data_IF_949634637866
#
_entry.id   IF_949634637866
#
_cell.length_a   1.000
_cell.length_b   1.000
_cell.length_c   1.000
_cell.angle_alpha   90.00
_cell.angle_beta   90.00
_cell.angle_gamma   90.00
#
_symmetry.space_group_name_H-M   'P 1'
#
loop_
_entity.id
_entity.type
_entity.pdbx_description
1 polymer ?
#
# COMPACT_ATOMS: atom_id res chain seq x y z
N UNK A 1 -1.68 24.23 -14.58
CA UNK A 1 -2.34 23.99 -13.36
C UNK A 1 -4.22 23.56 -13.85
N UNK A 2 -4.11 21.85 -13.95
CA UNK A 2 -5.02 21.18 -14.33
C UNK A 2 -5.78 20.97 -13.59
N UNK A 3 -6.58 21.85 -12.74
CA UNK A 3 -7.36 21.43 -11.82
C UNK A 3 -8.58 22.86 -11.70
N UNK A 4 -9.78 22.70 -12.10
CA UNK A 4 -11.20 22.96 -12.09
C UNK A 4 -11.35 23.34 -10.60
N UNK A 5 -11.51 25.17 -10.43
CA UNK A 5 -11.69 25.88 -9.06
C UNK A 5 -12.80 25.29 -8.06
N UNK A 6 -13.65 24.56 -8.74
CA UNK A 6 -15.18 24.07 -8.39
C UNK A 6 -15.22 23.18 -8.94
N UNK A 7 -15.78 21.90 -8.24
CA UNK A 7 -15.79 20.56 -8.07
C UNK A 7 -17.55 20.62 -7.86
N UNK A 8 -18.29 19.73 -8.49
CA UNK A 8 -19.99 19.87 -8.45
C UNK A 8 -20.21 18.38 -7.43
N UNK A 9 -20.84 18.19 -6.40
CA UNK A 9 -21.35 17.60 -5.62
C UNK A 9 -22.34 16.62 -6.41
N UNK A 10 -22.28 15.37 -6.23
CA UNK A 10 -23.22 14.27 -6.84
C UNK A 10 -24.09 13.65 -5.85
N UNK A 11 -25.04 12.74 -6.39
CA UNK A 11 -26.18 12.43 -5.69
C UNK A 11 -25.95 10.90 -5.49
N UNK A 12 -26.50 10.30 -5.30
CA UNK A 12 -26.50 8.53 -4.95
C UNK A 12 -26.74 7.96 -6.07
N UNK A 13 -27.93 9.27 -7.05
CA UNK A 13 -27.68 8.19 -8.36
C UNK A 13 -26.93 9.36 -9.67
N UNK A 14 -26.20 9.32 -9.14
CA UNK A 14 -24.89 10.30 -10.24
C UNK A 14 -25.38 11.32 -10.99
N UNK A 15 -26.60 12.51 -10.59
CA UNK A 15 -27.09 13.45 -10.72
C UNK A 15 -26.40 14.82 -9.70
N UNK A 16 -25.93 15.70 -10.37
CA UNK A 16 -25.52 16.80 -9.79
C UNK A 16 -26.58 17.84 -9.09
N UNK A 17 -26.13 18.35 -8.11
CA UNK A 17 -27.19 18.81 -6.79
C UNK A 17 -27.30 19.98 -6.93
N UNK A 18 -26.51 20.37 -8.32
CA UNK A 18 -26.42 22.00 -8.12
C UNK A 18 -25.57 22.74 -6.96
N UNK A 19 -25.34 21.54 -6.05
CA UNK A 19 -24.08 22.61 -4.79
C UNK A 19 -22.89 22.13 -5.47
N UNK A 20 -21.52 23.12 -5.57
CA UNK A 20 -20.18 23.51 -5.93
C UNK A 20 -19.40 23.77 -4.61
N UNK A 21 -18.57 22.97 -4.69
CA UNK A 21 -17.31 23.23 -3.51
C UNK A 21 -16.15 23.46 -4.31
N UNK A 22 -15.83 24.56 -3.64
CA UNK A 22 -14.23 25.03 -3.90
C UNK A 22 -13.40 24.00 -3.67
N UNK A 23 -12.48 24.14 -4.90
CA UNK A 23 -10.91 22.77 -4.41
C UNK A 23 -10.28 23.22 -3.35
N UNK A 24 -10.13 22.26 -2.86
CA UNK A 24 -9.05 22.27 -1.78
C UNK A 24 -7.68 22.67 -1.84
N UNK A 25 -6.78 23.64 -1.48
CA UNK A 25 -5.64 24.19 -1.71
C UNK A 25 -4.66 22.70 -1.81
N UNK A 26 -4.88 21.72 -1.27
CA UNK A 26 -3.67 20.46 -1.00
C UNK A 26 -3.80 20.05 -2.16
N UNK A 27 -4.89 19.95 -3.48
CA UNK A 27 -4.48 19.26 -4.58
C UNK A 27 -3.99 20.54 -5.48
N UNK A 28 -3.54 21.72 -5.44
CA UNK A 28 -2.35 22.89 -6.04
C UNK A 28 -1.41 22.09 -5.41
N UNK A 29 -1.09 21.59 -4.43
CA UNK A 29 0.48 20.97 -4.02
C UNK A 29 1.70 20.67 -4.88
N UNK A 30 2.77 20.30 -4.74
CA UNK A 30 3.75 20.46 -5.97
C UNK A 30 3.23 18.94 -5.57
N UNK A 31 3.48 18.18 -6.75
CA UNK A 31 3.81 16.51 -6.61
C UNK A 31 5.12 16.00 -6.46
N UNK A 32 5.83 15.43 -6.13
CA UNK A 32 6.74 14.95 -5.31
C UNK A 32 7.08 13.61 -5.01
N UNK A 33 7.44 13.03 -6.30
CA UNK A 33 6.95 11.26 -6.52
C UNK A 33 8.48 10.42 -5.87
N UNK A 34 9.80 11.27 -5.80
CA UNK A 34 10.77 11.05 -5.01
C UNK A 34 10.26 11.19 -3.52
N UNK A 35 9.52 11.85 -2.73
CA UNK A 35 9.34 11.83 -1.32
C UNK A 35 8.43 10.96 -0.76
N UNK A 36 7.12 10.81 -1.98
CA UNK A 36 6.22 9.96 -1.74
C UNK A 36 6.95 8.52 -1.68
N UNK A 37 7.45 8.28 -2.42
CA UNK A 37 8.40 6.62 -2.93
C UNK A 37 9.06 6.44 -1.27
N UNK A 38 10.40 7.68 -1.18
CA UNK A 38 10.88 7.40 -0.14
C UNK A 38 10.19 6.77 1.50
N UNK A 39 9.29 8.11 1.64
CA UNK A 39 8.44 7.80 2.94
C UNK A 39 7.64 6.34 2.81
N UNK A 40 6.68 6.22 1.52
CA UNK A 40 6.26 4.95 1.84
C UNK A 40 7.47 3.80 1.79
N UNK A 41 8.48 3.57 1.80
CA UNK A 41 9.32 2.96 1.99
C UNK A 41 9.85 2.53 3.46
N UNK A 42 10.07 3.75 4.15
CA UNK A 42 10.37 3.93 5.34
C UNK A 42 9.00 3.65 6.52
N UNK A 43 8.01 3.83 5.99
CA UNK A 43 6.59 3.33 6.41
C UNK A 43 6.80 1.90 6.08
N UNK A 44 6.93 1.22 5.04
CA UNK A 44 6.64 -0.35 4.89
C UNK A 44 7.36 -1.00 5.57
N UNK A 45 8.50 -0.35 6.20
CA UNK A 45 9.63 -1.08 6.77
C UNK A 45 8.61 -1.46 8.72
N UNK A 46 8.16 -0.70 8.99
CA UNK A 46 7.55 -0.62 10.29
C UNK A 46 6.49 -1.24 10.54
N UNK A 47 6.13 -2.22 9.73
CA UNK A 47 4.50 -2.83 9.72
C UNK A 47 5.34 -4.77 9.73
N UNK A 48 6.96 -4.92 9.25
CA UNK A 48 7.66 -5.85 9.19
C UNK A 48 7.70 -6.90 10.83
N UNK A 49 7.09 -8.08 10.68
CA UNK A 49 7.70 -8.92 11.98
C UNK A 49 9.18 -9.34 11.90
N UNK A 50 10.18 -9.41 12.84
CA UNK A 50 11.09 -9.55 13.43
C UNK A 50 11.32 -10.80 13.06
N UNK A 51 12.48 -11.45 12.34
CA UNK A 51 12.88 -13.16 12.42
C UNK A 51 14.22 -13.41 12.18
N UNK A 52 14.70 -14.28 13.17
CA UNK A 52 16.06 -14.81 13.25
C UNK A 52 16.31 -16.48 13.43
N UNK A 53 16.76 -16.67 13.16
CA UNK A 53 17.35 -18.25 13.26
C UNK A 53 17.57 -18.10 15.30
N UNK A 54 17.78 -19.76 15.28
CA UNK A 54 18.19 -20.21 16.59
C UNK A 54 19.71 -19.99 17.01
N UNK A 55 20.16 -19.11 17.73
CA UNK A 55 21.10 -19.15 18.54
C UNK A 55 22.31 -20.19 18.68
N UNK A 56 21.92 -21.62 18.85
CA UNK A 56 21.88 -22.51 19.27
C UNK A 56 22.21 -23.45 17.95
N UNK A 57 21.68 -23.07 16.70
CA UNK A 57 21.28 -23.72 15.46
C UNK A 57 22.88 -23.89 14.78
N UNK A 58 23.54 -25.17 14.50
CA UNK A 58 24.87 -25.46 14.35
C UNK A 58 25.22 -25.18 15.41
N UNK A 59 25.04 -25.45 16.91
CA UNK A 59 26.14 -26.06 17.56
C UNK A 59 25.76 -26.91 18.87
N UNK A 60 25.07 -27.59 18.33
CA UNK A 60 24.53 -28.77 19.40
C UNK A 60 25.59 -30.15 19.39
N UNK A 61 26.30 -29.97 18.27
CA UNK A 61 27.28 -30.99 18.02
C UNK A 61 28.73 -30.44 18.84
N UNK A 62 29.38 -31.52 19.58
CA UNK A 62 30.60 -31.16 20.22
C UNK A 62 31.66 -31.78 19.47
N UNK A 63 32.38 -30.88 18.10
CA UNK A 63 33.37 -31.39 17.23
C UNK A 63 34.54 -30.36 17.51
N UNK A 64 35.64 -31.18 17.44
CA UNK A 64 37.25 -30.97 17.36
C UNK A 64 38.08 -31.14 16.09
N UNK A 65 38.88 -30.31 15.89
CA UNK A 65 39.45 -30.00 14.41
C UNK A 65 40.68 -31.44 14.49
N UNK A 66 40.95 -32.24 13.97
CA UNK A 66 41.86 -33.13 13.98
C UNK A 66 43.39 -32.56 14.00
N UNK A 67 43.82 -31.54 13.77
CA UNK A 67 44.96 -31.10 13.64
C UNK A 67 45.93 -31.40 12.11
N UNK A 68 47.11 -31.32 12.63
CA UNK A 68 47.87 -31.36 11.32
C UNK A 68 48.42 -33.03 10.94
N UNK A 69 48.97 -33.72 9.81
CA UNK A 69 48.97 -34.83 9.93
C UNK A 69 48.11 -36.07 9.33
N UNK A 70 47.17 -35.61 9.20
CA UNK A 70 45.78 -36.57 8.89
C UNK A 70 45.67 -36.95 7.59
N UNK A 71 45.78 -35.89 6.64
CA UNK A 71 45.56 -35.57 5.21
C UNK A 71 43.97 -35.37 5.03
N UNK A 72 43.52 -34.52 6.19
CA UNK A 72 42.04 -34.26 6.59
C UNK A 72 42.20 -32.48 6.63
N UNK A 73 41.20 -32.16 5.70
CA UNK A 73 40.55 -30.82 5.50
C UNK A 73 40.33 -30.03 7.37
N UNK A 74 41.07 -29.49 7.68
CA UNK A 74 40.60 -28.51 8.76
C UNK A 74 39.40 -28.17 8.52
N UNK A 75 38.07 -28.19 8.86
CA UNK A 75 36.93 -27.36 8.67
C UNK A 75 36.19 -26.81 9.22
N UNK A 76 36.39 -24.99 9.44
CA UNK A 76 35.36 -24.31 9.93
C UNK A 76 33.87 -23.89 9.67
N UNK A 77 32.85 -23.98 10.71
CA UNK A 77 31.67 -24.72 10.84
C UNK A 77 30.73 -23.78 9.45
N UNK A 78 30.69 -23.03 9.04
CA UNK A 78 29.65 -22.62 7.95
C UNK A 78 30.16 -22.77 6.83
N UNK A 79 30.82 -23.42 6.56
CA UNK A 79 31.20 -24.55 4.47
C UNK A 79 30.62 -25.69 5.14
N UNK A 80 30.55 -26.43 6.31
CA UNK A 80 30.14 -27.79 6.56
C UNK A 80 28.33 -27.69 6.41
N UNK A 81 27.91 -29.04 5.38
CA UNK A 81 26.79 -29.21 5.67
C UNK A 81 26.31 -29.69 6.96
N UNK A 82 24.74 -29.14 7.59
CA UNK A 82 24.27 -28.88 8.89
C UNK A 82 25.06 -27.76 9.57
N UNK A 83 25.90 -27.36 9.37
CA UNK A 83 26.55 -26.29 10.30
C UNK A 83 25.89 -25.08 10.08
N UNK A 84 26.25 -24.02 10.90
CA UNK A 84 25.65 -22.58 11.28
C UNK A 84 25.83 -21.59 10.17
N UNK A 85 24.52 -21.16 9.83
CA UNK A 85 24.85 -20.20 8.57
C UNK A 85 25.98 -19.14 9.20
N UNK A 86 26.51 -18.69 7.56
CA UNK A 86 27.41 -17.15 8.24
C UNK A 86 26.95 -15.73 8.57
N UNK A 87 27.12 -14.86 9.64
CA UNK A 87 26.25 -13.83 10.35
C UNK A 87 24.95 -14.28 10.62
N UNK A 88 24.38 -14.96 11.30
CA UNK A 88 23.34 -15.67 11.95
C UNK A 88 22.53 -14.09 12.01
N UNK A 89 20.95 -14.14 11.37
CA UNK A 89 19.77 -13.35 11.50
C UNK A 89 19.74 -12.76 13.19
N UNK A 90 19.86 -11.54 13.55
CA UNK A 90 19.69 -11.61 14.51
C UNK A 90 18.27 -10.14 15.21
N UNK A 91 17.42 -10.81 16.48
CA UNK A 91 16.08 -10.00 16.72
C UNK A 91 16.31 -8.91 16.66
N UNK A 92 17.89 -8.15 17.38
CA UNK A 92 17.57 -6.88 17.36
C UNK A 92 17.95 -6.27 16.02
N UNK A 93 17.77 -6.52 14.75
CA UNK A 93 18.35 -5.44 13.73
C UNK A 93 17.56 -4.62 13.21
N UNK A 94 18.07 -3.37 13.13
CA UNK A 94 17.04 -2.01 12.90
C UNK A 94 15.49 -2.22 11.78
N UNK A 95 15.08 -2.64 12.14
CA UNK A 95 13.48 -2.98 11.70
C UNK A 95 12.76 -1.55 11.46
N UNK A 96 12.71 -0.76 12.12
CA UNK A 96 11.92 -0.18 12.20
C UNK A 96 12.92 1.27 11.86
N UNK A 97 11.74 2.38 11.16
CA UNK A 97 12.60 3.44 10.55
C UNK A 97 11.79 4.60 11.20
N UNK A 98 11.89 5.96 11.69
CA UNK A 98 11.43 6.83 11.72
C UNK A 98 11.55 7.85 10.75
N UNK A 99 10.31 9.05 10.57
CA UNK A 99 10.42 9.51 9.73
C UNK A 99 9.77 10.87 10.14
N UNK A 100 10.01 11.82 9.78
CA UNK A 100 10.00 13.14 10.30
C UNK A 100 8.33 13.96 9.81
N UNK A 101 7.93 14.04 11.03
CA UNK A 101 6.40 14.77 11.03
C UNK A 101 5.70 15.53 9.39
N UNK A 102 6.91 16.53 9.65
CA UNK A 102 6.53 17.44 8.07
C UNK A 102 6.86 16.90 6.66
N UNK A 103 7.64 15.66 6.56
CA UNK A 103 8.11 15.25 5.21
C UNK A 103 7.03 14.08 5.12
N UNK A 104 5.88 13.08 6.14
CA UNK A 104 5.11 12.39 6.38
C UNK A 104 3.85 13.48 5.73
N UNK A 105 3.49 14.27 6.18
CA UNK A 105 2.35 15.27 6.15
C UNK A 105 2.65 15.73 4.45
N UNK A 106 3.80 16.42 4.09
CA UNK A 106 3.75 16.92 2.61
C UNK A 106 3.92 15.21 1.40
N UNK A 107 3.97 14.11 1.83
CA UNK A 107 3.75 13.04 1.12
C UNK A 107 2.48 12.95 1.01
N UNK A 108 1.34 12.65 1.74
CA UNK A 108 0.20 12.79 1.67
C UNK A 108 -0.28 13.63 1.04
N UNK A 109 0.25 15.03 1.11
CA UNK A 109 -0.59 16.71 0.45
C UNK A 109 0.20 15.77 -1.15
N UNK A 110 1.35 15.71 -1.51
CA UNK A 110 1.63 15.35 -2.73
C UNK A 110 1.01 13.53 -3.62
N UNK A 111 0.55 12.84 -2.63
CA UNK A 111 -0.37 12.14 -3.26
C UNK A 111 -1.95 12.42 -3.42
N UNK A 112 -2.63 13.19 -2.77
CA UNK A 112 -3.91 13.88 -3.21
C UNK A 112 -3.95 14.76 -4.11
N UNK A 113 -3.00 15.58 -4.45
CA UNK A 113 -2.41 16.25 -5.35
C UNK A 113 -2.32 15.67 -6.86
N UNK A 114 -1.90 14.60 -6.74
CA UNK A 114 -1.92 13.52 -7.62
C UNK A 114 -2.98 12.54 -7.93
N UNK A 115 -3.79 12.66 -6.92
CA UNK A 115 -5.02 11.94 -7.26
C UNK A 115 -5.98 12.88 -7.87
N UNK A 116 -6.09 14.14 -8.29
CA UNK A 116 -6.94 15.15 -8.80
C UNK A 116 -6.55 15.24 -9.49
N UNK A 117 -5.38 14.84 -10.79
CA UNK A 117 -5.30 14.43 -12.12
C UNK A 117 -5.15 12.87 -13.04
N UNK A 118 -6.24 12.98 -13.39
CA UNK A 118 -6.87 12.04 -14.43
C UNK A 118 -5.56 11.27 -15.18
N UNK A 119 -4.65 11.89 -15.42
CA UNK A 119 -3.52 11.46 -16.35
C UNK A 119 -2.63 10.42 -15.71
N UNK A 120 -2.46 11.04 -14.13
CA UNK A 120 -1.92 10.11 -13.13
C UNK A 120 -2.17 8.92 -12.78
N UNK A 121 -3.55 9.11 -12.74
CA UNK A 121 -4.79 8.28 -12.04
C UNK A 121 -4.92 6.59 -13.05
N UNK A 122 -4.79 7.02 -14.79
CA UNK A 122 -4.47 6.36 -15.50
C UNK A 122 -3.61 5.54 -16.10
N UNK A 123 -2.51 6.95 -15.67
CA UNK A 123 -0.98 5.92 -15.74
C UNK A 123 -0.72 4.87 -14.59
N UNK A 124 -1.53 5.14 -13.51
CA UNK A 124 -1.44 3.79 -12.55
C UNK A 124 -2.48 2.77 -12.52
N UNK A 125 -3.29 2.83 -13.79
CA UNK A 125 -3.90 2.19 -14.25
C UNK A 125 -5.37 1.81 -13.68
N UNK A 126 -5.86 2.31 -13.20
CA UNK A 126 -7.36 2.79 -13.42
C UNK A 126 -8.14 2.83 -14.08
N UNK A 127 -9.35 2.17 -14.15
CA UNK A 127 -10.25 2.48 -15.60
C UNK A 127 -11.50 3.68 -15.05
N UNK A 128 -10.68 5.16 -15.87
CA UNK A 128 -11.77 6.46 -15.82
C UNK A 128 -12.33 6.96 -16.74
N UNK A 129 -12.57 5.88 -17.65
CA UNK A 129 -12.93 6.48 -19.06
C UNK A 129 -14.27 7.42 -18.82
N UNK A 130 -15.39 6.32 -18.36
CA UNK A 130 -16.96 7.16 -17.77
C UNK A 130 -17.18 7.81 -17.02
N UNK A 131 -16.17 8.52 -16.34
CA UNK A 131 -16.13 9.18 -14.69
C UNK A 131 -16.71 10.62 -15.75
N UNK A 132 -17.77 11.10 -14.62
CA UNK A 132 -18.23 12.49 -15.08
C UNK A 132 -16.57 13.58 -14.17
N UNK A 133 -15.89 13.92 -13.35
CA UNK A 133 -15.26 14.16 -13.17
C UNK A 133 -14.35 13.76 -12.44
N UNK A 134 -13.05 14.52 -12.25
CA UNK A 134 -12.08 14.29 -10.71
C UNK A 134 -11.46 15.21 -10.19
N UNK A 135 -11.62 15.68 -9.02
CA UNK A 135 -12.08 14.59 -8.29
C UNK A 135 -13.40 14.34 -7.69
N UNK A 136 -14.37 13.21 -7.70
CA UNK A 136 -15.34 12.78 -7.69
C UNK A 136 -16.23 12.97 -6.19
N UNK A 137 -16.66 13.80 -5.92
CA UNK A 137 -17.35 14.40 -4.99
C UNK A 137 -18.86 14.20 -4.46
N UNK A 138 -19.47 13.24 -3.70
CA UNK A 138 -20.61 12.85 -3.28
C UNK A 138 -21.45 13.42 -2.20
N UNK A 139 -23.08 13.25 -1.79
CA UNK A 139 -23.45 14.00 -0.32
C UNK A 139 -22.79 12.47 0.31
N UNK A 140 -23.29 12.95 1.86
CA UNK A 140 -23.00 12.92 2.81
C UNK A 140 -23.84 11.33 2.88
N UNK A 141 -24.96 11.07 2.49
CA UNK A 141 -26.14 10.09 2.54
C UNK A 141 -24.97 8.99 2.27
N UNK A 142 -24.36 8.72 1.60
CA UNK A 142 -23.62 7.44 1.51
C UNK A 142 -23.04 6.70 2.37
N UNK A 143 -22.50 7.43 3.60
CA UNK A 143 -21.82 6.99 4.91
C UNK A 143 -22.91 6.69 5.59
N UNK A 144 -24.20 6.58 5.45
CA UNK A 144 -25.14 6.06 5.99
C UNK A 144 -25.89 4.37 5.11
N UNK A 145 -25.41 3.70 4.11
CA UNK A 145 -25.64 2.58 4.12
C UNK A 145 -24.89 1.32 4.55
N UNK A 146 -25.73 0.66 4.63
CA UNK A 146 -25.63 -0.40 5.68
C UNK A 146 -25.65 -2.03 4.79
N UNK A 147 -26.33 -2.01 3.50
CA UNK A 147 -25.92 -3.26 2.93
C UNK A 147 -25.09 -2.96 1.99
N UNK A 148 -24.25 -3.80 1.24
CA UNK A 148 -23.00 -4.17 0.24
C UNK A 148 -24.05 -4.51 -1.23
N UNK A 149 -25.25 -4.76 -1.21
CA UNK A 149 -25.94 -4.31 -1.95
C UNK A 149 -26.23 -3.54 -2.80
N UNK A 150 -26.46 -1.99 -1.76
CA UNK A 150 -26.68 -0.96 -1.53
C UNK A 150 -25.38 0.26 -2.51
N UNK A 151 -24.37 -0.54 -1.61
CA UNK A 151 -23.07 0.15 -2.46
C UNK A 151 -22.61 -0.31 -3.41
N UNK A 152 -22.85 -2.13 -3.89
CA UNK A 152 -22.75 -2.25 -5.29
C UNK A 152 -23.09 -1.39 -6.34
N UNK A 153 -24.71 -1.48 -5.96
CA UNK A 153 -25.93 -0.50 -6.92
C UNK A 153 -25.36 0.82 -6.87
N UNK A 154 -24.92 1.54 -5.94
CA UNK A 154 -24.40 2.98 -6.07
C UNK A 154 -23.26 2.81 -7.17
N UNK A 155 -22.02 1.95 -7.47
CA UNK A 155 -20.77 2.09 -8.10
C UNK A 155 -20.96 1.92 -9.20
N UNK A 156 -22.45 0.90 -9.86
CA UNK A 156 -22.34 0.76 -11.04
C UNK A 156 -23.46 2.18 -11.40
N UNK A 157 -24.34 2.85 -10.97
CA UNK A 157 -24.58 4.18 -11.48
C UNK A 157 -23.87 5.31 -11.47
N UNK A 158 -23.01 4.95 -10.88
CA UNK A 158 -21.58 6.41 -10.42
C UNK A 158 -20.45 5.69 -12.05
N UNK A 159 -20.42 4.84 -13.02
CA UNK A 159 -19.59 4.04 -13.91
C UNK A 159 -18.37 3.89 -13.54
N UNK A 160 -18.21 3.38 -12.00
CA UNK A 160 -16.68 2.81 -11.40
C UNK A 160 -17.03 1.34 -11.52
N UNK A 161 -18.26 0.85 -12.24
CA UNK A 161 -17.58 -0.63 -12.16
C UNK A 161 -16.81 -1.41 -12.52
N UNK A 162 -16.12 -0.73 -13.89
CA UNK A 162 -15.58 -1.37 -14.55
C UNK A 162 -14.12 -1.71 -14.00
N UNK A 163 -13.59 -0.64 -13.36
CA UNK A 163 -12.29 -0.52 -12.54
C UNK A 163 -12.66 -1.66 -11.32
N UNK A 164 -13.68 -1.90 -10.53
CA UNK A 164 -14.08 -3.38 -9.88
C UNK A 164 -13.68 -4.56 -10.78
N UNK A 165 -14.43 -4.84 -12.30
CA UNK A 165 -14.59 -6.10 -12.61
C UNK A 165 -13.06 -6.19 -13.29
N UNK A 166 -11.99 -5.31 -13.61
CA UNK A 166 -10.82 -5.42 -13.36
C UNK A 166 -9.77 -6.09 -12.23
N UNK A 167 -10.66 -5.37 -11.18
CA UNK A 167 -9.72 -6.28 -9.87
C UNK A 167 -10.48 -7.55 -9.68
N UNK A 168 -11.57 -7.77 -10.09
CA UNK A 168 -12.27 -9.78 -9.81
C UNK A 168 -11.11 -10.43 -11.03
N UNK A 169 -11.43 -9.55 -12.51
CA UNK A 169 -10.44 -10.48 -13.21
C UNK A 169 -8.48 -10.53 -13.13
N UNK A 170 -8.20 -9.52 -12.04
CA UNK A 170 -7.10 -9.89 -12.20
C UNK A 170 -6.59 -10.49 -11.02
N UNK A 171 -7.70 -11.13 -10.09
CA UNK A 171 -7.18 -12.42 -9.43
C UNK A 171 -5.99 -13.59 -9.82
N UNK A 172 -5.23 -13.94 -9.46
CA UNK A 172 -4.14 -14.75 -9.45
C UNK A 172 -3.65 -15.44 -8.40
N UNK A 173 -3.09 -16.82 -8.48
CA UNK A 173 -2.10 -17.11 -7.31
C UNK A 173 -0.98 -16.81 -6.86
N UNK A 174 -0.53 -16.14 -6.27
CA UNK A 174 0.81 -15.54 -6.03
C UNK A 174 2.17 -16.96 -6.92
N UNK A 175 3.33 -16.16 -7.25
CA UNK A 175 3.97 -16.71 -7.45
C UNK A 175 5.16 -16.88 -6.64
N UNK A 176 6.25 -17.89 -6.69
CA UNK A 176 7.24 -18.94 -6.04
C UNK A 176 6.82 -18.95 -4.33
N UNK A 177 7.43 -18.86 -3.28
CA UNK A 177 7.35 -19.35 -2.09
C UNK A 177 6.40 -18.71 -1.37
N UNK A 178 5.51 -17.52 -1.29
CA UNK A 178 4.78 -17.28 -0.92
C UNK A 178 3.40 -17.67 -0.16
N UNK A 179 3.09 -18.43 -1.16
CA UNK A 179 1.66 -19.53 -1.34
C UNK A 179 2.09 -20.24 0.29
N UNK A 180 3.20 -20.73 0.58
CA UNK A 180 3.72 -21.69 1.72
C UNK A 180 3.51 -20.88 2.90
N UNK A 181 3.77 -19.63 3.09
CA UNK A 181 3.82 -18.45 4.02
C UNK A 181 2.20 -17.85 3.96
N UNK A 182 1.40 -18.54 4.09
CA UNK A 182 -0.11 -17.66 4.19
C UNK A 182 -0.40 -16.93 3.08
N UNK A 183 0.07 -16.57 2.06
CA UNK A 183 -0.19 -15.12 1.25
C UNK A 183 -0.28 -16.09 -0.11
N UNK A 184 -1.60 -16.68 -0.60
CA UNK A 184 -2.38 -17.59 -1.72
C UNK A 184 -2.28 -16.41 -3.17
N UNK A 185 -3.17 -15.73 -2.88
CA UNK A 185 -3.57 -15.15 -4.14
C UNK A 185 -2.69 -13.66 -3.57
N UNK A 186 -2.44 -13.24 -4.99
CA UNK A 186 -1.77 -11.65 -5.56
C UNK A 186 -2.66 -10.34 -5.26
N UNK A 187 -4.13 -10.40 -5.28
CA UNK A 187 -4.93 -9.43 -4.25
C UNK A 187 -5.91 -10.13 -3.51
N UNK A 188 -6.37 -9.47 -2.52
CA UNK A 188 -7.17 -9.75 -1.42
C UNK A 188 -8.46 -8.63 -1.59
N UNK A 189 -9.94 -9.03 -1.15
CA UNK A 189 -10.85 -7.77 -1.43
C UNK A 189 -10.53 -6.46 -0.20
N UNK A 190 -9.69 -7.22 0.68
CA UNK A 190 -9.53 -6.18 1.85
C UNK A 190 -8.10 -5.57 1.53
N UNK A 191 -7.29 -5.72 0.11
CA UNK A 191 -6.32 -4.62 -0.24
C UNK A 191 -6.73 -4.01 -1.22
N UNK A 192 -7.83 -4.03 -2.02
CA UNK A 192 -8.49 -2.97 -2.77
C UNK A 192 -9.10 -2.26 -1.78
N UNK A 193 -10.13 -2.56 -0.62
CA UNK A 193 -10.82 -1.59 0.43
C UNK A 193 -9.76 -0.59 0.67
N UNK A 194 -8.59 -1.30 1.33
CA UNK A 194 -6.91 -0.42 2.14
C UNK A 194 -6.79 1.00 1.39
N UNK A 195 -6.97 0.54 -0.38
CA UNK A 195 -6.07 1.24 -1.25
C UNK A 195 -7.03 2.62 -1.94
N UNK A 196 -7.94 2.12 -2.22
CA UNK A 196 -9.08 2.58 -2.80
C UNK A 196 -9.99 3.91 -1.61
N UNK A 197 -10.78 2.82 -0.55
CA UNK A 197 -11.29 4.02 0.42
C UNK A 197 -10.57 5.12 1.35
N UNK A 198 -9.12 4.68 1.34
CA UNK A 198 -8.37 5.37 2.20
C UNK A 198 -8.23 6.92 0.52
N UNK A 199 -8.60 6.82 -0.58
CA UNK A 199 -8.94 7.74 -0.91
C UNK A 199 -9.86 8.67 -0.89
N UNK A 200 -10.69 7.81 -1.17
CA UNK A 200 -12.39 8.79 -0.99
C UNK A 200 -12.57 9.15 0.78
N UNK A 201 -12.14 8.52 2.06
CA UNK A 201 -12.21 9.25 3.34
C UNK A 201 -11.21 10.31 3.79
N UNK A 202 -10.08 10.45 2.93
CA UNK A 202 -9.18 11.78 2.95
C UNK A 202 -9.72 13.04 3.23
N UNK A 203 -10.88 13.27 2.27
CA UNK A 203 -11.19 14.66 2.59
C UNK A 203 -11.84 15.24 3.40
N UNK A 204 -12.33 14.19 4.46
CA UNK A 204 -13.33 14.55 5.85
C UNK A 204 -12.10 15.12 6.85
N UNK A 205 -11.18 14.44 6.99
CA UNK A 205 -10.18 14.64 7.95
C UNK A 205 -8.81 15.93 7.95
N UNK A 206 -9.30 16.33 6.99
CA UNK A 206 -8.63 18.03 6.58
C UNK A 206 -9.18 18.79 7.20
N UNK A 207 -10.75 19.30 7.46
CA UNK A 207 -11.23 19.81 7.59
C UNK A 207 -11.51 20.33 9.40
N UNK A 208 -10.39 19.05 9.78
CA UNK A 208 -10.86 19.55 11.63
C UNK A 208 -9.05 19.85 12.32
N UNK A 209 -8.24 19.72 11.41
CA UNK A 209 -6.79 20.67 11.23
C UNK A 209 -6.93 22.26 10.85
N UNK A 210 -7.90 22.67 11.42
CA UNK A 210 -8.00 24.09 11.28
C UNK A 210 -8.22 24.55 12.43
#
# INVERSE_FOLDING_TARGET
MAARPLVSVYNEKNEAVGTQVKLPAVYRTGIRPDIVSFIHDQIRKNKRQPYAVSTAAGHQTSAESWGTGRAVARCFWNMCRGGRMFAPTKTYRRWHRKVNVAQRRHAISSAIAASGVPALIQARGHVIDQLAEVPLVFTDKIESFKKTKEAVGFLQRVNLWADIEKVYNSKRYRAGKGKVATVVTSKSWAQWFSTTMMEVLCVHSATSLA
#
